data_IF_989025437555
#
_entry.id   IF_989025437555
#
_cell.length_a   1.000
_cell.length_b   1.000
_cell.length_c   1.000
_cell.angle_alpha   90.00
_cell.angle_beta   90.00
_cell.angle_gamma   90.00
#
_symmetry.space_group_name_H-M   'P 1'
#
loop_
_entity.id
_entity.type
_entity.pdbx_description
1 polymer ?
#
# COMPACT_ATOMS: atom_id res chain seq x y z
N UNK A 1 23.58 33.33 -9.05
CA UNK A 1 23.39 34.13 -7.94
C UNK A 1 23.59 32.74 -6.78
N UNK A 2 24.54 32.65 -6.37
CA UNK A 2 24.77 31.55 -5.21
C UNK A 2 24.58 32.37 -4.23
N UNK A 3 23.51 31.90 -3.15
CA UNK A 3 24.36 30.69 -2.51
C UNK A 3 22.91 29.93 -1.68
N UNK A 4 23.09 28.35 -2.02
CA UNK A 4 22.21 27.07 -1.63
C UNK A 4 23.08 27.23 0.27
N UNK A 5 22.14 27.68 1.08
CA UNK A 5 22.38 27.37 2.54
C UNK A 5 22.06 25.46 2.21
N UNK A 6 23.37 25.01 1.94
CA UNK A 6 23.01 23.62 2.62
C UNK A 6 23.07 23.48 3.70
N UNK A 7 22.55 23.77 4.83
CA UNK A 7 22.87 23.71 6.60
C UNK A 7 22.64 22.17 6.53
N UNK A 8 23.50 21.36 7.01
CA UNK A 8 23.83 20.10 7.46
C UNK A 8 22.54 20.17 8.86
N UNK A 9 21.69 19.46 8.91
CA UNK A 9 20.52 18.98 10.30
C UNK A 9 20.33 17.63 10.15
N UNK A 10 21.72 17.26 10.57
CA UNK A 10 22.26 15.60 11.23
C UNK A 10 21.20 15.40 12.48
N UNK A 11 20.94 13.86 11.80
CA UNK A 11 20.01 13.05 13.12
C UNK A 11 21.12 12.19 13.17
N UNK A 12 20.79 11.92 14.72
CA UNK A 12 21.51 11.00 15.28
C UNK A 12 22.38 10.00 14.51
N UNK A 13 20.84 9.03 14.08
CA UNK A 13 21.64 7.31 13.57
C UNK A 13 22.37 7.96 12.42
N UNK A 14 22.71 9.10 11.27
CA UNK A 14 23.65 9.37 10.70
C UNK A 14 25.09 9.09 10.83
N UNK A 15 25.40 9.20 12.24
CA UNK A 15 26.81 8.67 12.82
C UNK A 15 27.34 7.71 12.97
N UNK A 16 26.21 6.19 12.88
CA UNK A 16 26.80 4.82 12.15
C UNK A 16 26.96 4.58 10.66
N UNK A 17 25.61 5.05 10.05
CA UNK A 17 26.22 5.10 8.45
C UNK A 17 27.54 5.73 7.99
N UNK A 18 27.78 6.55 8.68
CA UNK A 18 29.23 7.34 7.96
C UNK A 18 30.48 6.88 8.24
N UNK A 19 30.19 5.43 9.35
CA UNK A 19 30.97 5.01 9.89
C UNK A 19 31.50 3.87 8.42
N UNK A 20 30.65 3.79 7.89
CA UNK A 20 30.78 2.50 6.94
C UNK A 20 31.12 2.67 5.45
N UNK A 21 31.44 3.62 5.36
CA UNK A 21 31.92 4.12 4.18
C UNK A 21 33.63 3.98 3.99
N UNK A 22 34.12 3.63 5.11
CA UNK A 22 35.19 3.73 5.14
C UNK A 22 35.81 2.20 4.70
N UNK A 23 36.97 2.10 3.98
CA UNK A 23 37.49 0.79 3.05
C UNK A 23 38.83 0.67 3.75
N UNK A 24 39.32 -1.08 3.84
CA UNK A 24 40.33 -1.14 4.05
C UNK A 24 40.43 -2.69 3.28
N UNK A 25 41.37 -2.44 2.25
CA UNK A 25 41.75 -3.38 1.31
C UNK A 25 42.92 -4.33 1.76
N UNK A 26 42.20 -5.22 1.85
CA UNK A 26 43.24 -6.37 2.24
C UNK A 26 43.07 -7.23 1.27
N UNK A 27 44.21 -8.14 0.67
CA UNK A 27 44.28 -9.46 -0.12
C UNK A 27 42.86 -10.55 0.57
N UNK A 28 43.18 -11.30 1.52
CA UNK A 28 41.83 -12.19 2.64
C UNK A 28 40.88 -11.80 2.54
N UNK A 29 40.10 -10.01 2.68
CA UNK A 29 38.78 -10.19 2.62
C UNK A 29 38.16 -10.09 1.17
N UNK A 30 39.17 -10.04 0.40
CA UNK A 30 38.90 -9.82 -1.04
C UNK A 30 38.33 -11.11 -1.84
N UNK A 31 38.71 -12.61 -1.56
CA UNK A 31 38.46 -13.93 -1.24
C UNK A 31 36.97 -14.40 -1.19
N UNK A 32 36.28 -13.95 -0.20
CA UNK A 32 34.51 -14.01 0.53
C UNK A 32 34.18 -13.39 -1.23
N UNK A 33 34.32 -12.34 -1.42
CA UNK A 33 33.49 -11.47 -2.60
C UNK A 33 33.78 -12.03 -3.99
N UNK A 34 35.08 -12.86 -3.77
CA UNK A 34 35.30 -13.39 -5.71
C UNK A 34 34.34 -14.40 -5.83
N UNK A 35 33.69 -14.72 -4.69
CA UNK A 35 32.51 -16.30 -5.32
C UNK A 35 31.25 -15.66 -6.26
N UNK A 36 30.96 -14.77 -5.63
CA UNK A 36 30.13 -14.07 -6.48
C UNK A 36 30.47 -12.99 -7.84
N UNK A 37 31.53 -12.35 -7.77
CA UNK A 37 32.14 -11.63 -8.77
C UNK A 37 31.38 -11.30 -10.02
N UNK A 38 31.02 -12.49 -10.65
CA UNK A 38 30.24 -12.22 -11.79
C UNK A 38 28.95 -12.31 -12.01
N UNK A 39 28.43 -12.71 -10.58
CA UNK A 39 26.86 -11.81 -10.46
C UNK A 39 27.07 -10.55 -10.07
N UNK A 40 27.45 -10.06 -9.37
CA UNK A 40 28.44 -8.57 -8.89
C UNK A 40 28.24 -7.75 -9.89
N UNK A 41 28.95 -8.11 -10.91
CA UNK A 41 29.53 -7.68 -12.49
C UNK A 41 28.28 -6.25 -12.91
N UNK A 42 27.34 -7.30 -12.94
CA UNK A 42 25.80 -7.11 -13.70
C UNK A 42 25.29 -5.33 -13.21
N UNK A 43 25.76 -4.98 -11.88
CA UNK A 43 25.47 -3.73 -11.25
C UNK A 43 27.29 -2.82 -11.04
N UNK A 44 27.37 -1.85 -11.17
CA UNK A 44 28.52 -0.80 -11.02
C UNK A 44 28.50 -0.68 -9.78
N UNK A 45 29.31 -0.69 -9.25
CA UNK A 45 29.89 -0.73 -7.88
C UNK A 45 29.23 -1.90 -6.67
N UNK A 46 28.56 -2.68 -7.03
CA UNK A 46 28.61 -3.85 -6.08
C UNK A 46 29.06 -5.09 -5.74
N UNK A 47 30.51 -5.25 -6.83
CA UNK A 47 31.65 -5.88 -6.36
C UNK A 47 32.53 -4.96 -5.51
N UNK A 48 31.85 -3.59 -5.16
CA UNK A 48 33.24 -2.94 -4.33
C UNK A 48 32.36 -2.25 -2.94
N UNK A 49 30.66 -2.68 -3.23
CA UNK A 49 29.89 -2.86 -2.12
C UNK A 49 30.15 -3.96 -1.17
N UNK A 50 30.69 -5.01 -1.57
CA UNK A 50 30.90 -6.28 -1.09
C UNK A 50 32.21 -6.26 -0.17
N UNK A 51 33.08 -5.75 -0.77
CA UNK A 51 34.39 -5.42 -0.35
C UNK A 51 34.55 -4.66 1.04
N UNK A 52 33.62 -3.69 0.93
CA UNK A 52 33.49 -2.55 1.93
C UNK A 52 32.62 -3.34 3.04
N UNK A 53 31.49 -4.09 3.15
CA UNK A 53 30.69 -4.81 3.87
C UNK A 53 31.51 -5.99 4.60
N UNK A 54 32.32 -6.79 3.60
CA UNK A 54 34.08 -7.37 4.62
C UNK A 54 34.75 -6.63 5.08
N UNK A 55 35.03 -5.70 5.17
CA UNK A 55 35.82 -5.06 5.83
C UNK A 55 35.61 -3.98 6.69
N UNK A 56 33.87 -3.92 6.45
CA UNK A 56 33.21 -3.47 8.11
C UNK A 56 32.76 -4.69 9.00
N UNK A 57 32.59 -6.01 8.58
CA UNK A 57 32.61 -6.98 9.13
C UNK A 57 34.05 -7.35 10.32
N UNK A 58 34.99 -7.27 9.35
CA UNK A 58 36.26 -7.35 10.04
C UNK A 58 36.21 -6.60 11.15
N UNK A 59 35.91 -5.17 11.28
CA UNK A 59 36.18 -3.99 12.43
C UNK A 59 35.26 -4.28 13.38
N UNK A 60 33.73 -4.55 13.14
CA UNK A 60 33.03 -5.18 14.20
C UNK A 60 33.27 -6.40 14.92
N UNK A 61 33.86 -6.87 14.18
CA UNK A 61 34.34 -8.68 15.07
C UNK A 61 35.50 -8.27 15.80
N UNK A 62 36.12 -7.19 15.70
CA UNK A 62 37.62 -7.17 16.13
C UNK A 62 37.14 -6.37 17.87
N UNK A 63 35.52 -6.02 18.31
CA UNK A 63 34.82 -5.04 19.19
C UNK A 63 34.80 -6.05 20.01
N UNK A 64 35.39 -5.72 21.66
CA UNK A 64 35.16 -6.69 22.47
C UNK A 64 33.80 -6.28 23.17
N UNK A 65 33.01 -5.47 23.18
CA UNK A 65 31.53 -4.77 23.60
C UNK A 65 30.55 -5.68 23.01
N UNK A 66 29.69 -6.60 23.89
CA UNK A 66 28.37 -7.03 22.84
C UNK A 66 27.42 -6.59 22.25
N UNK A 67 26.67 -5.32 23.45
CA UNK A 67 25.68 -4.49 22.84
C UNK A 67 26.22 -3.48 21.72
N UNK A 68 27.54 -2.88 22.13
CA UNK A 68 27.83 -1.90 20.62
C UNK A 68 28.02 -2.49 19.92
N UNK A 69 28.46 -3.88 19.92
CA UNK A 69 28.24 -4.44 18.75
C UNK A 69 27.12 -5.07 17.93
N UNK A 70 26.03 -5.22 18.95
CA UNK A 70 24.72 -5.61 18.25
C UNK A 70 24.28 -4.68 17.83
N UNK A 71 24.03 -3.36 18.07
CA UNK A 71 23.81 -2.24 17.41
C UNK A 71 23.96 -1.64 16.33
N UNK A 72 25.55 -2.03 16.75
CA UNK A 72 26.48 -1.61 15.08
C UNK A 72 26.11 -2.71 13.54
N UNK A 73 26.12 -3.90 14.41
CA UNK A 73 25.64 -4.89 13.74
C UNK A 73 24.18 -4.50 12.70
N UNK A 74 23.71 -4.10 13.57
CA UNK A 74 22.35 -3.95 12.83
C UNK A 74 21.60 -2.33 11.84
N UNK A 75 22.89 -1.34 12.34
CA UNK A 75 23.17 -0.54 11.48
C UNK A 75 24.07 -0.94 10.22
N UNK A 76 24.19 -1.55 10.48
CA UNK A 76 24.90 -2.07 8.97
C UNK A 76 24.31 -3.05 8.45
N UNK A 77 23.26 -4.11 8.89
CA UNK A 77 22.03 -4.37 8.29
C UNK A 77 21.65 -3.32 7.34
N UNK A 78 21.10 -2.54 8.31
CA UNK A 78 20.33 -1.37 7.39
C UNK A 78 21.15 -0.88 6.28
N UNK A 79 22.22 -0.44 6.82
CA UNK A 79 23.02 0.34 5.26
C UNK A 79 23.21 -0.74 3.92
N UNK A 80 23.71 -2.06 4.58
CA UNK A 80 23.58 -2.92 3.40
C UNK A 80 22.16 -3.23 2.56
N UNK A 81 21.27 -3.14 3.18
CA UNK A 81 19.93 -3.29 2.57
C UNK A 81 19.41 -2.10 1.74
N UNK A 82 19.89 -0.69 2.26
CA UNK A 82 19.20 0.30 1.64
C UNK A 82 20.52 0.94 0.45
N UNK A 83 21.64 0.19 0.58
CA UNK A 83 22.23 0.69 -0.55
C UNK A 83 22.35 -0.27 -1.85
N UNK A 84 22.19 -1.37 -1.22
CA UNK A 84 21.57 -2.00 -2.57
C UNK A 84 20.02 -2.08 -3.07
N UNK A 85 19.31 -1.25 -2.85
CA UNK A 85 17.65 -1.27 -3.08
C UNK A 85 18.64 -0.01 -3.83
N UNK A 86 19.07 0.95 -3.24
CA UNK A 86 19.51 2.05 -4.27
C UNK A 86 20.59 2.19 -5.19
N UNK A 87 21.04 1.49 -5.05
CA UNK A 87 22.21 0.62 -6.54
C UNK A 87 21.12 -0.25 -7.79
N UNK A 88 20.40 -1.08 -7.02
CA UNK A 88 19.88 -2.22 -7.78
C UNK A 88 18.87 -1.67 -8.45
N UNK A 89 17.93 -0.96 -7.29
CA UNK A 89 16.63 -0.66 -7.91
C UNK A 89 15.77 -2.27 -8.11
N UNK A 90 14.28 -1.59 -7.43
CA UNK A 90 13.22 -3.22 -7.88
C UNK A 90 13.60 -3.87 -7.32
N UNK A 91 12.67 -5.02 -8.00
CA UNK A 91 12.47 -6.33 -6.88
C UNK A 91 13.79 -7.20 -7.16
N UNK A 92 14.92 -6.96 -8.25
CA UNK A 92 15.65 -7.64 -8.16
C UNK A 92 17.08 -7.62 -7.16
N UNK A 93 16.72 -6.16 -5.79
CA UNK A 93 17.51 -5.98 -5.18
C UNK A 93 17.65 -7.07 -4.19
N UNK A 94 16.33 -7.58 -3.39
CA UNK A 94 16.28 -8.79 -3.11
C UNK A 94 17.23 -10.38 -3.01
N UNK A 95 17.96 -9.95 -4.21
CA UNK A 95 18.62 -11.04 -4.73
C UNK A 95 19.55 -10.89 -4.07
N UNK A 96 20.14 -9.77 -4.91
CA UNK A 96 21.75 -9.37 -4.16
C UNK A 96 21.78 -9.05 -2.26
N UNK A 97 20.55 -8.46 -2.17
CA UNK A 97 20.67 -8.64 -0.68
C UNK A 97 21.17 -9.86 0.39
N UNK A 98 20.04 -10.95 -0.09
CA UNK A 98 20.54 -12.57 0.49
C UNK A 98 21.68 -13.12 0.12
N UNK A 99 22.28 -12.21 -1.32
CA UNK A 99 23.48 -12.53 -1.42
C UNK A 99 24.94 -11.79 -0.55
N UNK A 100 24.46 -11.05 -0.15
CA UNK A 100 25.35 -10.63 0.62
C UNK A 100 25.57 -10.74 1.90
N UNK A 101 24.33 -10.99 2.29
CA UNK A 101 24.00 -11.54 3.67
C UNK A 101 24.65 -13.03 3.52
N UNK A 102 24.38 -13.66 2.59
CA UNK A 102 25.22 -15.25 2.70
C UNK A 102 26.32 -14.74 3.05
N UNK A 103 27.84 -13.90 2.10
CA UNK A 103 28.62 -13.83 2.11
C UNK A 103 29.12 -13.39 3.42
N UNK A 104 28.49 -12.21 4.30
CA UNK A 104 28.22 -12.02 5.80
C UNK A 104 28.09 -13.03 7.06
N UNK A 105 27.35 -14.05 6.68
CA UNK A 105 27.34 -14.97 7.73
C UNK A 105 28.55 -16.05 7.17
N UNK A 106 29.24 -16.42 6.04
CA UNK A 106 30.27 -17.02 6.09
C UNK A 106 31.49 -16.22 6.65
N UNK A 107 31.53 -14.76 6.16
CA UNK A 107 32.83 -14.11 6.96
C UNK A 107 32.00 -14.41 8.71
N UNK A 108 31.45 -14.07 9.21
CA UNK A 108 31.64 -14.21 10.79
C UNK A 108 31.70 -15.72 11.52
N UNK A 109 31.21 -17.14 10.49
CA UNK A 109 31.65 -18.31 10.66
C UNK A 109 32.80 -18.93 10.97
N UNK A 110 33.29 -18.25 9.69
CA UNK A 110 35.17 -18.35 9.68
C UNK A 110 36.00 -17.65 10.55
N UNK A 111 35.54 -16.16 10.98
CA UNK A 111 36.33 -15.25 12.11
C UNK A 111 36.16 -15.75 13.43
N UNK A 112 34.88 -15.55 13.40
CA UNK A 112 34.48 -15.34 15.47
C UNK A 112 33.54 -16.34 15.42
N UNK A 113 33.24 -17.71 15.62
CA UNK A 113 31.59 -18.66 15.59
C UNK A 113 30.52 -18.28 17.09
N UNK A 114 31.26 -17.72 17.94
CA UNK A 114 30.76 -17.02 19.31
C UNK A 114 30.16 -15.35 19.05
N UNK A 115 30.32 -14.92 17.94
CA UNK A 115 29.83 -13.73 17.47
C UNK A 115 29.07 -13.91 16.48
N UNK A 116 28.33 -14.99 15.98
CA UNK A 116 27.46 -15.39 15.17
C UNK A 116 25.94 -15.03 15.57
N UNK A 117 25.45 -15.10 16.68
CA UNK A 117 24.18 -14.78 17.52
C UNK A 117 24.46 -13.10 18.10
N UNK A 118 24.98 -12.39 17.36
CA UNK A 118 25.19 -11.21 17.79
C UNK A 118 25.30 -10.42 16.74
N UNK A 119 26.13 -10.55 15.85
CA UNK A 119 26.13 -9.98 14.29
C UNK A 119 25.43 -10.55 13.55
N UNK A 120 24.77 -11.74 13.37
CA UNK A 120 24.27 -11.84 12.32
C UNK A 120 23.34 -11.21 11.47
N UNK A 121 23.83 -11.12 9.60
CA UNK A 121 22.56 -10.63 9.27
C UNK A 121 21.38 -10.71 9.45
N UNK A 122 20.27 -9.82 9.60
CA UNK A 122 18.86 -10.00 9.86
C UNK A 122 18.23 -10.22 8.48
N UNK A 123 17.73 -11.67 8.37
CA UNK A 123 17.00 -11.58 7.46
C UNK A 123 15.68 -11.92 7.53
N UNK A 124 14.73 -11.13 6.75
CA UNK A 124 13.23 -10.95 6.27
C UNK A 124 12.81 -11.47 5.57
N UNK A 125 12.10 -12.61 5.78
CA UNK A 125 11.71 -13.52 4.37
C UNK A 125 10.03 -13.28 4.00
N UNK A 126 10.08 -12.71 2.67
CA UNK A 126 8.44 -12.09 2.70
C UNK A 126 8.25 -10.92 2.98
N UNK A 127 8.89 -9.97 3.17
CA UNK A 127 9.04 -8.84 3.72
C UNK A 127 9.38 -7.79 2.69
N UNK A 128 8.76 -7.05 1.60
CA UNK A 128 8.61 -6.28 0.68
C UNK A 128 9.87 -5.15 0.38
N UNK A 129 10.39 -4.61 -0.50
CA UNK A 129 11.41 -3.62 -0.78
C UNK A 129 10.68 -2.05 0.50
N UNK A 130 9.64 -2.01 0.03
CA UNK A 130 9.00 -0.85 1.18
C UNK A 130 8.88 -1.07 2.28
N UNK A 131 8.76 -2.25 3.25
CA UNK A 131 8.27 -2.11 4.19
C UNK A 131 10.27 -2.05 5.17
N UNK A 132 10.84 -2.88 4.18
CA UNK A 132 12.25 -2.67 4.58
C UNK A 132 13.00 -1.46 4.68
N UNK A 133 12.69 -0.26 3.90
CA UNK A 133 12.75 1.14 3.77
C UNK A 133 12.12 1.80 5.10
N UNK A 134 10.88 1.59 5.72
CA UNK A 134 9.83 1.58 6.48
C UNK A 134 10.50 1.35 7.86
N UNK A 135 11.08 0.14 7.88
CA UNK A 135 11.89 -0.94 9.14
C UNK A 135 12.93 0.06 9.35
N UNK A 136 14.07 0.40 8.38
CA UNK A 136 15.05 1.67 8.83
C UNK A 136 14.58 2.65 9.08
N UNK A 137 13.29 3.45 8.31
CA UNK A 137 13.23 5.38 9.31
C UNK A 137 12.54 4.86 10.43
N UNK A 138 12.05 3.44 11.21
CA UNK A 138 11.60 3.31 12.43
C UNK A 138 12.69 2.98 13.47
N UNK A 139 13.63 2.37 12.91
CA UNK A 139 15.00 2.00 13.71
C UNK A 139 15.49 3.23 13.93
N UNK A 140 16.02 4.25 12.55
CA UNK A 140 16.39 5.56 13.00
C UNK A 140 16.16 6.18 14.27
N UNK A 141 14.68 6.39 13.84
CA UNK A 141 13.91 7.46 14.67
C UNK A 141 14.07 7.65 16.04
N UNK A 142 14.01 5.69 16.55
CA UNK A 142 14.23 5.54 17.58
C UNK A 142 15.65 5.89 18.63
N UNK A 143 16.84 6.50 17.71
CA UNK A 143 17.69 6.65 18.39
C UNK A 143 18.32 8.36 17.52
N UNK A 144 16.95 8.53 16.83
CA UNK A 144 16.94 10.16 16.42
C UNK A 144 16.21 11.33 17.45
N UNK A 145 14.85 10.39 18.58
CA UNK A 145 14.22 10.69 19.32
C UNK A 145 14.77 11.38 19.77
N UNK A 146 15.56 11.03 20.84
CA UNK A 146 16.43 11.86 22.17
C UNK A 146 16.79 13.20 22.18
N UNK A 147 17.52 13.16 20.96
CA UNK A 147 18.23 14.52 20.17
C UNK A 147 16.99 15.16 19.54
N UNK A 148 16.32 14.98 18.92
CA UNK A 148 15.12 15.58 18.54
C UNK A 148 14.33 16.54 19.41
N UNK A 149 13.98 15.43 20.24
CA UNK A 149 12.78 16.16 21.47
C UNK A 149 13.58 17.72 22.22
N UNK A 150 14.62 17.98 22.07
CA UNK A 150 15.60 19.13 23.14
C UNK A 150 15.77 19.96 21.57
N UNK A 151 16.33 19.52 20.40
CA UNK A 151 16.24 20.35 19.29
C UNK A 151 15.22 21.27 18.77
N UNK A 152 13.95 20.75 19.03
CA UNK A 152 12.25 21.58 18.33
C UNK A 152 12.18 22.38 19.18
N UNK A 153 12.56 21.97 20.59
CA UNK A 153 12.00 22.87 21.01
C UNK A 153 13.22 24.12 21.77
N UNK A 154 14.26 24.31 21.15
CA UNK A 154 15.00 25.35 20.70
C UNK A 154 14.94 26.38 19.39
N UNK A 155 14.57 27.20 19.50
CA UNK A 155 14.16 27.93 18.00
C UNK A 155 15.34 27.61 16.58
N UNK A 156 15.07 26.53 16.35
CA UNK A 156 16.79 26.02 15.62
C UNK A 156 16.36 26.22 14.50
N UNK A 157 17.60 26.85 13.32
CA UNK A 157 17.58 27.24 11.98
C UNK A 157 17.60 25.36 11.26
N UNK A 158 17.41 24.04 12.00
CA UNK A 158 16.88 23.21 11.12
C UNK A 158 15.38 23.00 11.91
N UNK A 159 14.71 23.58 11.93
CA UNK A 159 13.33 22.99 12.95
C UNK A 159 12.45 22.62 11.37
N UNK A 160 12.66 23.08 10.64
CA UNK A 160 11.57 23.03 9.58
C UNK A 160 12.30 21.79 8.73
N UNK A 161 13.51 20.94 8.68
CA UNK A 161 13.86 19.88 8.15
C UNK A 161 13.69 18.84 8.80
N UNK A 162 13.93 19.04 10.21
CA UNK A 162 12.93 18.07 11.49
C UNK A 162 11.53 18.04 11.37
N UNK A 163 10.86 18.97 11.15
CA UNK A 163 10.02 18.83 10.91
C UNK A 163 8.93 18.23 9.72
N UNK A 164 9.82 18.42 8.54
CA UNK A 164 9.74 17.34 7.70
C UNK A 164 10.08 16.05 7.68
N UNK A 165 11.16 15.65 8.71
CA UNK A 165 11.42 13.97 8.64
C UNK A 165 9.99 13.60 9.74
N UNK A 166 9.80 13.97 10.97
CA UNK A 166 8.14 13.96 11.77
C UNK A 166 7.18 13.61 10.82
N UNK A 167 7.00 14.04 9.31
CA UNK A 167 6.25 13.89 8.83
C UNK A 167 5.86 12.28 8.04
N UNK A 168 7.34 12.03 7.55
CA UNK A 168 7.49 10.25 7.85
C UNK A 168 7.29 9.31 8.50
N UNK A 169 7.65 10.14 9.80
CA UNK A 169 7.78 9.44 11.40
C UNK A 169 5.61 9.33 11.31
N UNK A 170 4.96 10.03 11.17
CA UNK A 170 3.73 10.14 11.41
C UNK A 170 3.14 9.10 10.08
N UNK A 171 3.23 8.90 9.19
CA UNK A 171 2.94 7.78 7.89
C UNK A 171 3.30 6.86 7.89
N UNK A 172 4.59 6.20 9.15
CA UNK A 172 4.98 5.22 9.14
C UNK A 172 4.37 4.43 10.20
N UNK A 173 4.06 5.48 11.19
CA UNK A 173 3.63 4.86 12.67
C UNK A 173 1.34 4.70 12.36
N UNK A 174 0.81 5.22 11.35
CA UNK A 174 -0.60 5.02 11.18
C UNK A 174 -0.74 3.77 10.84
N UNK A 175 0.53 3.83 9.43
CA UNK A 175 0.16 2.47 9.11
C UNK A 175 0.57 1.16 9.83
N UNK A 176 1.69 1.24 10.52
CA UNK A 176 2.07 0.25 11.61
C UNK A 176 1.18 0.23 12.20
N UNK A 177 0.13 0.67 12.87
CA UNK A 177 -0.46 0.94 13.77
C UNK A 177 -1.73 0.00 12.99
N UNK A 178 -2.31 -0.31 12.18
CA UNK A 178 -2.90 -1.40 11.32
C UNK A 178 -2.11 -2.81 11.06
N UNK A 179 -0.64 -2.89 10.33
CA UNK A 179 -0.20 -3.68 10.21
C UNK A 179 0.62 -4.79 11.47
N UNK A 180 0.44 -3.95 12.86
CA UNK A 180 0.87 -4.83 14.17
C UNK A 180 -0.56 -4.95 15.07
N UNK A 181 -1.61 -4.59 14.48
CA UNK A 181 -2.08 -5.22 14.80
C UNK A 181 -3.25 -6.14 14.81
N UNK A 182 -2.73 -6.52 13.80
CA UNK A 182 -3.37 -8.11 13.04
C UNK A 182 -2.72 -9.03 13.35
N UNK A 183 -2.94 -10.00 13.45
CA UNK A 183 -2.56 -11.37 13.71
C UNK A 183 -1.89 -11.65 12.69
N UNK A 184 -2.57 -11.88 11.54
CA UNK A 184 -1.98 -12.03 9.51
C UNK A 184 -0.95 -11.77 9.24
N UNK A 185 -0.89 -10.18 10.20
CA UNK A 185 0.59 -9.17 9.55
C UNK A 185 1.61 -9.50 10.75
N UNK A 186 1.56 -10.15 12.10
CA UNK A 186 2.68 -10.26 12.73
C UNK A 186 4.24 -10.55 12.38
N UNK A 187 3.92 -11.28 11.22
CA UNK A 187 5.67 -11.49 10.42
C UNK A 187 6.02 -9.75 9.86
N UNK A 188 4.80 -9.06 9.64
CA UNK A 188 5.45 -8.02 9.07
C UNK A 188 5.47 -6.45 10.02
N UNK A 189 5.32 -7.17 11.16
CA UNK A 189 6.05 -5.94 12.13
C UNK A 189 7.40 -6.39 12.41
N UNK A 190 8.09 -5.41 12.47
CA UNK A 190 9.52 -5.53 13.84
C UNK A 190 9.26 -5.64 15.41
N UNK A 191 10.06 -6.41 15.26
CA UNK A 191 10.27 -7.05 17.14
C UNK A 191 10.66 -5.25 18.16
N UNK A 192 11.19 -4.22 17.34
CA UNK A 192 11.25 -2.60 17.65
C UNK A 192 10.12 -1.92 17.81
N UNK A 193 9.09 -2.52 17.09
CA UNK A 193 7.66 -1.81 16.68
C UNK A 193 7.28 -0.76 18.57
N UNK A 194 7.60 -1.81 19.13
CA UNK A 194 7.05 -0.99 20.52
C UNK A 194 8.29 0.25 21.01
N UNK A 195 9.53 0.03 20.65
CA UNK A 195 9.64 1.19 21.39
C UNK A 195 9.51 2.50 20.31
N UNK A 196 9.49 2.33 18.80
CA UNK A 196 9.04 3.13 17.77
C UNK A 196 8.20 3.78 18.35
N UNK A 197 6.58 2.91 18.35
CA UNK A 197 5.09 3.38 19.14
C UNK A 197 5.62 4.19 20.36
N UNK A 198 5.76 3.94 21.38
CA UNK A 198 6.33 4.74 22.55
C UNK A 198 7.17 5.68 21.97
N UNK A 199 7.86 6.04 21.69
CA UNK A 199 8.49 7.55 21.11
C UNK A 199 8.04 8.02 20.47
N UNK A 200 7.30 7.87 19.47
CA UNK A 200 6.45 8.51 18.81
C UNK A 200 4.87 9.14 19.68
N UNK A 201 4.45 8.68 20.23
CA UNK A 201 3.16 8.98 21.49
C UNK A 201 3.87 9.94 22.30
N UNK A 202 5.06 9.88 22.98
CA UNK A 202 5.70 10.98 23.59
C UNK A 202 6.17 12.34 22.77
N UNK A 203 5.62 11.98 21.21
CA UNK A 203 6.13 13.16 20.12
C UNK A 203 5.26 14.01 20.45
N UNK A 204 4.36 13.88 20.91
CA UNK A 204 2.66 15.00 20.53
C UNK A 204 2.72 16.08 21.07
N UNK A 205 3.72 17.00 21.92
CA UNK A 205 4.24 18.34 21.74
C UNK A 205 5.24 18.46 20.02
N UNK A 206 5.68 18.04 19.99
CA UNK A 206 7.19 18.38 18.63
C UNK A 206 6.07 17.94 17.37
N UNK A 207 5.05 17.25 17.02
CA UNK A 207 4.13 17.24 16.29
C UNK A 207 3.15 18.22 16.40
N UNK A 208 2.34 18.77 17.53
CA UNK A 208 1.96 19.49 17.67
C UNK A 208 2.34 21.42 17.33
N UNK A 209 3.86 21.47 17.40
CA UNK A 209 4.84 22.38 16.98
C UNK A 209 5.01 22.75 15.59
N UNK A 210 5.19 21.49 15.21
CA UNK A 210 5.65 21.46 13.44
C UNK A 210 4.79 21.67 12.67
N UNK A 211 3.23 21.37 13.54
CA UNK A 211 1.75 21.14 12.31
C UNK A 211 1.94 23.02 11.64
N UNK A 212 2.06 24.18 12.70
CA UNK A 212 2.44 25.17 11.25
C UNK A 212 3.08 25.04 10.28
N UNK A 213 4.41 24.45 10.00
CA UNK A 213 5.30 23.70 9.75
C UNK A 213 5.10 23.55 8.21
N UNK A 214 3.68 21.64 8.62
CA UNK A 214 3.00 21.52 7.49
C UNK A 214 2.58 22.41 6.51
N UNK A 215 1.73 23.26 7.22
CA UNK A 215 0.59 24.07 6.58
C UNK A 215 1.45 24.69 5.81
N UNK A 216 2.24 25.47 5.79
CA UNK A 216 3.22 26.11 5.53
C UNK A 216 4.18 25.72 4.05
N UNK A 217 4.33 24.71 4.01
CA UNK A 217 4.83 23.51 3.20
C UNK A 217 3.93 22.57 2.45
N UNK A 218 2.58 23.36 2.31
CA UNK A 218 1.71 22.38 1.84
C UNK A 218 1.34 21.27 2.12
N UNK A 219 1.92 20.48 3.34
CA UNK A 219 1.73 19.10 3.65
C UNK A 219 -0.24 18.85 4.28
N UNK A 220 -0.79 17.84 4.45
CA UNK A 220 -2.07 17.80 5.05
C UNK A 220 -2.65 16.10 4.81
N UNK A 221 -3.45 15.84 5.82
CA UNK A 221 -3.51 14.42 5.84
C UNK A 221 -4.96 13.82 4.99
N UNK A 222 -4.44 12.81 4.16
CA UNK A 222 -5.41 12.43 3.75
C UNK A 222 -6.09 11.16 3.99
N UNK A 223 -6.78 10.31 3.72
CA UNK A 223 -7.16 8.49 3.48
C UNK A 223 -6.62 8.12 2.55
N UNK A 224 -5.33 7.15 2.95
CA UNK A 224 -4.86 6.14 2.27
C UNK A 224 -5.25 4.60 2.14
N UNK A 225 -5.28 4.10 0.98
CA UNK A 225 -5.78 2.62 1.77
C UNK A 225 -4.42 1.79 1.78
N UNK A 226 -3.96 0.88 2.53
CA UNK A 226 -2.61 0.22 2.84
C UNK A 226 -3.01 -1.44 2.50
N UNK A 227 -3.76 -2.04 2.70
CA UNK A 227 -4.51 -3.31 2.25
C UNK A 227 -4.36 -3.55 0.50
N UNK A 228 -4.24 -5.21 0.56
CA UNK A 228 -4.70 -5.71 -1.08
C UNK A 228 -5.86 -5.28 -1.47
N UNK A 229 -5.47 -5.40 -2.72
CA UNK A 229 -6.69 -4.27 -3.41
C UNK A 229 -8.33 -5.35 -3.49
N UNK A 230 -9.04 -4.62 -2.10
CA UNK A 230 -10.00 -5.45 -2.00
C UNK A 230 -10.29 -4.95 -0.50
N UNK A 231 -9.50 -5.11 0.65
CA UNK A 231 -9.29 -4.71 2.21
C UNK A 231 -9.40 -3.25 1.83
N UNK A 232 -10.91 -3.28 2.76
CA UNK A 232 -10.90 -1.55 3.65
C UNK A 232 -10.42 -0.97 4.93
N UNK A 233 -9.23 -1.18 4.45
CA UNK A 233 -7.93 -0.85 5.59
C UNK A 233 -7.46 0.44 5.03
N UNK A 234 -8.09 1.65 5.78
CA UNK A 234 -7.48 3.51 5.48
C UNK A 234 -6.66 3.58 6.58
N UNK A 235 -5.95 4.84 6.52
CA UNK A 235 -5.11 5.07 7.48
C UNK A 235 -4.98 6.97 6.90
N UNK A 236 -4.99 7.53 7.71
CA UNK A 236 -4.45 8.99 7.68
C UNK A 236 -3.19 9.19 7.45
N UNK A 237 -2.60 9.64 6.06
CA UNK A 237 -0.77 10.10 5.94
C UNK A 237 -1.04 11.66 5.54
N UNK A 238 0.10 12.05 5.78
CA UNK A 238 0.38 13.38 5.16
C UNK A 238 1.19 12.92 3.65
N UNK A 239 0.10 14.01 2.89
CA UNK A 239 0.57 14.23 1.71
C UNK A 239 0.91 15.40 1.17
N UNK A 240 2.01 16.23 0.05
CA UNK A 240 2.30 16.92 -0.34
C UNK A 240 0.93 17.90 -0.78
N UNK A 241 0.52 18.85 -1.55
CA UNK A 241 0.10 19.48 -2.23
C UNK A 241 0.43 19.40 -3.74
N UNK A 242 2.02 19.02 -4.41
CA UNK A 242 2.62 19.03 -4.97
C UNK A 242 1.97 17.41 -5.85
N UNK A 243 2.54 16.52 -5.14
CA UNK A 243 2.09 14.74 -5.21
C UNK A 243 0.93 14.73 -4.99
N UNK A 244 -0.60 15.53 -4.60
CA UNK A 244 -2.08 14.88 -4.80
C UNK A 244 -2.41 16.04 -5.98
N UNK A 245 -2.89 15.20 -6.89
CA UNK A 245 -3.77 16.09 -7.41
C UNK A 245 -5.04 16.78 -7.00
N UNK A 246 -5.38 17.93 -7.87
CA UNK A 246 -6.64 18.75 -7.62
C UNK A 246 -7.76 18.35 -6.77
N UNK A 247 -8.21 17.22 -7.58
CA UNK A 247 -9.08 15.97 -7.10
C UNK A 247 -9.32 15.39 -5.84
N UNK A 248 -7.96 14.96 -5.68
CA UNK A 248 -7.56 13.92 -4.39
C UNK A 248 -8.07 15.06 -3.25
N UNK A 249 -6.87 16.36 -3.55
CA UNK A 249 -6.91 17.33 -2.35
C UNK A 249 -8.16 17.72 -2.14
N UNK A 250 -9.25 17.93 -3.02
CA UNK A 250 -10.87 19.02 -2.87
C UNK A 250 -11.90 17.53 -1.73
N UNK A 251 -10.94 16.20 -2.11
CA UNK A 251 -11.65 15.06 -1.55
C UNK A 251 -11.25 14.75 -0.27
N UNK A 252 -9.94 15.01 0.22
CA UNK A 252 -8.71 14.19 1.23
C UNK A 252 -8.67 12.88 1.26
N UNK A 253 -9.29 12.46 -0.19
CA UNK A 253 -8.91 11.10 -0.18
C UNK A 253 -8.70 10.33 -1.95
N UNK A 254 -7.46 9.52 -1.39
CA UNK A 254 -6.75 9.06 -2.76
C UNK A 254 -7.16 8.59 -3.92
N UNK A 255 -7.14 9.19 -5.63
CA UNK A 255 -7.71 8.29 -6.45
C UNK A 255 -8.09 6.61 -6.23
N UNK A 256 -6.85 6.16 -5.79
CA UNK A 256 -6.49 4.65 -5.66
C UNK A 256 -7.36 3.87 -4.88
N UNK A 257 -8.08 5.14 -3.90
CA UNK A 257 -9.45 4.67 -3.35
C UNK A 257 -10.18 4.43 -4.04
N UNK A 258 -10.50 5.69 -4.63
CA UNK A 258 -12.17 5.56 -6.18
C UNK A 258 -11.99 4.24 -7.20
N UNK A 259 -10.12 4.57 -7.92
CA UNK A 259 -10.25 3.26 -9.03
C UNK A 259 -10.22 2.36 -8.10
N UNK A 260 -9.95 1.51 -6.62
CA UNK A 260 -10.32 0.45 -6.09
C UNK A 260 -11.80 -0.16 -5.67
N UNK A 261 -12.46 1.19 -5.68
CA UNK A 261 -14.08 0.71 -5.46
C UNK A 261 -14.87 0.81 -6.70
N UNK A 262 -14.24 1.70 -8.21
CA UNK A 262 -15.28 1.55 -8.51
C UNK A 262 -14.46 -0.33 -9.91
N UNK A 263 -13.50 -0.79 -9.71
CA UNK A 263 -13.15 -1.84 -9.75
C UNK A 263 -13.78 -2.96 -9.34
N UNK A 264 -13.93 -2.91 -7.92
CA UNK A 264 -15.09 -3.85 -7.05
C UNK A 264 -16.29 -3.69 -7.97
N UNK A 265 -17.06 -2.78 -7.75
CA UNK A 265 -18.42 -2.22 -8.80
C UNK A 265 -18.18 -2.79 -10.26
N UNK A 266 -17.17 -2.83 -10.75
CA UNK A 266 -17.00 -3.35 -12.20
C UNK A 266 -16.98 -4.98 -12.40
N UNK A 267 -15.93 -5.74 -11.17
CA UNK A 267 -15.70 -6.86 -11.31
C UNK A 267 -16.98 -7.60 -10.90
N UNK A 268 -17.94 -7.16 -9.50
CA UNK A 268 -18.90 -7.73 -8.94
C UNK A 268 -20.42 -7.31 -9.13
N UNK A 269 -21.00 -6.20 -9.89
CA UNK A 269 -21.76 -5.52 -10.02
C UNK A 269 -21.62 -5.48 -11.74
N UNK A 270 -20.66 -5.04 -12.70
CA UNK A 270 -20.94 -4.54 -13.94
C UNK A 270 -20.67 -5.64 -14.58
N UNK A 271 -20.15 -6.27 -14.21
CA UNK A 271 -19.50 -8.06 -15.48
C UNK A 271 -20.10 -8.66 -15.32
N UNK A 272 -21.03 -9.11 -14.50
CA UNK A 272 -22.03 -10.29 -14.19
C UNK A 272 -23.29 -9.51 -14.73
N UNK A 273 -23.82 -8.49 -14.66
CA UNK A 273 -24.66 -7.65 -15.59
C UNK A 273 -24.25 -7.89 -17.04
N UNK A 274 -22.95 -7.57 -18.05
CA UNK A 274 -22.32 -7.71 -19.27
C UNK A 274 -22.81 -8.95 -19.05
N UNK A 275 -22.20 -9.79 -18.92
CA UNK A 275 -22.07 -11.18 -18.90
C UNK A 275 -23.52 -11.63 -19.35
N UNK A 276 -24.60 -11.31 -18.23
CA UNK A 276 -25.97 -11.88 -18.22
C UNK A 276 -26.63 -11.21 -19.38
N UNK A 277 -26.37 -10.07 -19.91
CA UNK A 277 -26.91 -9.35 -21.34
C UNK A 277 -26.07 -10.10 -22.55
N UNK A 278 -24.82 -10.12 -22.41
CA UNK A 278 -24.42 -11.39 -23.19
C UNK A 278 -24.87 -12.57 -23.67
N UNK A 279 -24.74 -13.12 -22.69
CA UNK A 279 -25.74 -14.80 -22.53
C UNK A 279 -27.21 -14.23 -23.16
N UNK A 280 -27.70 -13.46 -22.82
CA UNK A 280 -29.02 -12.98 -23.62
C UNK A 280 -28.81 -12.92 -24.93
N UNK A 281 -28.05 -12.35 -25.26
CA UNK A 281 -28.01 -12.07 -26.71
C UNK A 281 -27.20 -13.12 -27.76
N UNK A 282 -26.42 -14.17 -27.14
CA UNK A 282 -25.69 -15.21 -27.74
C UNK A 282 -27.25 -16.17 -27.46
N UNK A 283 -28.19 -16.34 -25.94
CA UNK A 283 -29.45 -16.85 -26.48
C UNK A 283 -30.43 -16.75 -27.61
N UNK A 284 -30.55 -15.60 -28.17
CA UNK A 284 -30.95 -14.54 -28.83
C UNK A 284 -30.53 -15.05 -30.76
N UNK A 285 -29.00 -14.68 -30.39
CA UNK A 285 -28.25 -14.94 -31.90
C UNK A 285 -28.18 -16.44 -32.15
N UNK A 286 -27.53 -17.54 -31.13
CA UNK A 286 -27.64 -18.64 -31.53
C UNK A 286 -28.77 -19.36 -31.44
N UNK A 287 -29.89 -18.66 -30.95
CA UNK A 287 -31.11 -19.06 -31.59
C UNK A 287 -30.91 -19.89 -32.73
N UNK A 288 -30.99 -21.30 -33.10
CA UNK A 288 -30.82 -22.15 -34.20
C UNK A 288 -32.48 -22.18 -33.84
N UNK A 289 -33.00 -21.94 -33.02
CA UNK A 289 -34.48 -22.31 -32.41
C UNK A 289 -35.36 -20.80 -32.82
N UNK A 290 -34.64 -20.15 -33.82
CA UNK A 290 -35.58 -18.26 -34.01
C UNK A 290 -36.55 -18.89 -35.03
N UNK A 291 -37.30 -19.98 -35.82
CA UNK A 291 -38.53 -20.41 -35.61
C UNK A 291 -39.90 -21.31 -35.01
N UNK A 292 -39.17 -21.62 -33.54
CA UNK A 292 -40.03 -22.48 -32.74
C UNK A 292 -40.31 -21.75 -31.23
N UNK A 293 -40.01 -20.95 -31.01
CA UNK A 293 -40.76 -20.20 -29.58
C UNK A 293 -42.36 -19.53 -30.29
N UNK A 294 -42.89 -21.26 -30.93
CA UNK A 294 -44.47 -20.78 -30.03
C UNK A 294 -45.33 -19.30 -30.37
N UNK A 295 -46.69 -19.65 -31.28
CA UNK A 295 -47.31 -19.01 -31.55
C UNK A 295 -48.40 -18.95 -29.88
N UNK A 296 -47.97 -19.51 -28.41
CA UNK A 296 -48.23 -18.91 -27.50
C UNK A 296 -47.87 -17.84 -26.29
N UNK A 297 -46.69 -17.10 -26.78
CA UNK A 297 -46.48 -16.10 -26.25
C UNK A 297 -47.13 -14.85 -27.10
N UNK A 298 -46.84 -15.23 -28.52
CA UNK A 298 -48.04 -13.96 -29.62
C UNK A 298 -49.68 -13.69 -28.42
N UNK A 299 -50.21 -15.11 -28.96
CA UNK A 299 -51.30 -15.44 -27.87
C UNK A 299 -51.63 -14.64 -26.27
N UNK A 300 -50.71 -14.61 -25.72
CA UNK A 300 -50.57 -14.59 -24.42
C UNK A 300 -50.55 -12.82 -24.48
N UNK A 301 -49.46 -12.16 -25.43
CA UNK A 301 -49.44 -10.59 -25.67
C UNK A 301 -50.69 -10.19 -26.01
N UNK A 302 -51.61 -10.98 -27.33
CA UNK A 302 -53.10 -10.39 -27.31
C UNK A 302 -53.70 -10.61 -26.44
N UNK A 303 -54.06 -11.84 -25.53
CA UNK A 303 -54.83 -11.62 -24.21
C UNK A 303 -54.37 -10.49 -23.27
N UNK A 304 -53.52 -10.18 -23.12
CA UNK A 304 -52.86 -8.59 -21.94
C UNK A 304 -53.47 -7.81 -22.87
N UNK A 305 -53.38 -7.31 -24.26
CA UNK A 305 -54.16 -6.44 -24.95
C UNK A 305 -55.44 -6.24 -24.61
N UNK A 306 -56.31 -7.43 -24.91
CA UNK A 306 -57.19 -7.51 -24.61
C UNK A 306 -58.07 -7.17 -23.02
N UNK A 307 -56.96 -7.86 -22.60
CA UNK A 307 -57.92 -7.33 -20.53
C UNK A 307 -57.42 -5.84 -20.00
N UNK A 308 -56.74 -5.55 -21.16
CA UNK A 308 -56.48 -4.04 -20.85
C UNK A 308 -57.24 -3.18 -21.64
N UNK A 309 -58.18 -3.75 -22.64
CA UNK A 309 -58.85 -2.73 -23.86
C UNK A 309 -60.02 -2.77 -23.73
N UNK A 310 -60.34 -2.51 -22.03
CA UNK A 310 -62.11 -2.77 -21.58
C UNK A 310 -62.24 -1.58 -20.64
N UNK A 311 -60.67 -0.66 -20.67
CA UNK A 311 -61.46 0.75 -20.38
C UNK A 311 -60.65 1.46 -21.78
N UNK A 312 -61.54 1.39 -22.52
CA UNK A 312 -61.47 2.91 -23.21
C UNK A 312 -63.06 3.81 -23.08
N UNK A 313 -62.71 5.11 -22.43
CA UNK A 313 -63.29 5.77 -21.91
C UNK A 313 -64.58 6.23 -23.43
N UNK A 314 -64.62 5.84 -24.52
CA UNK A 314 -65.16 6.36 -25.71
C UNK A 314 -66.36 5.87 -25.70
N UNK A 315 -66.43 4.78 -24.97
CA UNK A 315 -68.14 4.18 -25.58
C UNK A 315 -69.03 4.64 -24.03
N UNK A 316 -68.48 5.46 -23.44
CA UNK A 316 -69.51 5.77 -22.51
C UNK A 316 -70.28 6.97 -22.46
N UNK A 317 -70.11 7.78 -24.01
CA UNK A 317 -70.54 9.12 -24.00
C UNK A 317 -71.96 9.46 -25.19
N UNK A 318 -72.05 8.23 -26.26
CA UNK A 318 -73.25 7.79 -26.58
C UNK A 318 -74.32 6.53 -26.53
N UNK A 319 -75.37 6.47 -25.66
CA UNK A 319 -76.07 5.38 -25.23
C UNK A 319 -76.87 5.33 -27.11
N UNK A 320 -76.54 4.05 -27.83
CA UNK A 320 -77.07 3.69 -28.51
C UNK A 320 -79.35 3.60 -28.61
N UNK A 321 -79.67 4.06 -29.38
CA UNK A 321 -81.27 4.11 -29.41
C UNK A 321 -81.49 2.48 -29.36
N UNK A 322 -82.72 2.53 -28.86
CA UNK A 322 -83.48 1.05 -29.08
C UNK A 322 -84.21 0.99 -30.74
N UNK A 323 -83.73 -0.20 -31.16
CA UNK A 323 -84.80 -0.46 -32.41
C UNK A 323 -86.09 -0.77 -31.91
N UNK A 324 -87.34 -0.01 -32.22
CA UNK A 324 -88.84 -0.42 -32.06
C UNK A 324 -88.98 -1.04 -32.81
N UNK A 325 -90.47 -1.83 -32.61
CA UNK A 325 -91.20 -2.44 -33.61
C UNK A 325 -90.52 -3.90 -33.84
N UNK A 326 -91.47 -4.86 -33.35
CA UNK A 326 -93.38 -5.10 -33.11
C UNK A 326 -93.66 -6.43 -33.30
N UNK A 327 -94.26 -7.62 -32.64
CA UNK A 327 -95.36 -8.29 -32.82
C UNK A 327 -95.53 -9.25 -31.92
N UNK A 328 -96.42 -9.83 -30.92
CA UNK A 328 -97.31 -10.33 -30.32
C UNK A 328 -97.39 -11.81 -30.50
N UNK A 329 -97.62 -12.82 -30.04
CA UNK A 329 -98.28 -13.96 -29.39
C UNK A 329 -97.90 -14.97 -28.60
N UNK A 330 -98.11 -15.40 -27.31
CA UNK A 330 -99.65 -15.10 -26.87
C UNK A 330 -99.22 -16.55 -25.76
N UNK A 331 -99.97 -15.70 -24.16
CA UNK A 331 -100.77 -16.80 -23.27
C UNK A 331 -100.91 -18.13 -23.27
N UNK A 332 -100.52 -19.35 -22.72
CA UNK A 332 -101.91 -19.79 -21.72
C UNK A 332 -101.22 -19.84 -20.72
N UNK A 333 -102.47 -19.21 -19.76
CA UNK A 333 -102.79 -19.63 -18.26
C UNK A 333 -103.28 -21.39 -18.17
N UNK A 334 -102.80 -21.49 -17.13
CA UNK A 334 -103.23 -22.73 -16.29
C UNK A 334 -103.41 -22.75 -14.92
N UNK A 335 -104.18 -23.31 -14.18
CA UNK A 335 -104.83 -22.78 -12.92
C UNK A 335 -104.30 -24.25 -11.68
N UNK A 336 -104.10 -24.09 -10.74
CA UNK A 336 -104.75 -24.19 -9.64
C UNK A 336 -103.91 -24.40 -8.18
#
# INVERSE_FOLDING_TARGET
MKTEDTKNCPLSSEKYYSKFDGFQNTDSLNTHCEQYKTIFQKFDGLQNFCLKLVSNLDNLIKKENSDDLMNECTYLNFWTQYNVIDMVQGNSSIVYITLLHAIWTQFIEAADSSKKNICSPKYFPFIGLDYIKKWKIMHDYIENYENLKNVITINDNCKENYCKYFIEISNVHEEFEQVCNTEMNQKRCPDFWGNFKKNYEESSEILSKCKAIFNELGFYKVKVSIGDPGEEIYVEQYVSSHTFSFIEKLLGISIGILTAKSLRISKFVIAPIILILLFYFFMKKLSFFGSKISPRVDNMRKMWINVQGVTNPATLLNPMKPPGGGNKMGLPYMPK
#
